data_IF_734789686909
#
_entry.id   IF_734789686909
#
_cell.length_a   1.000
_cell.length_b   1.000
_cell.length_c   1.000
_cell.angle_alpha   90.00
_cell.angle_beta   90.00
_cell.angle_gamma   90.00
#
_symmetry.space_group_name_H-M   'P 1'
#
loop_
_entity.id
_entity.type
_entity.pdbx_description
1 polymer ?
#
# COMPACT_ATOMS: atom_id res chain seq x y z
N UNK A 1 2.45 8.71 0.31
CA UNK A 1 1.39 8.56 -0.04
C UNK A 1 1.20 8.78 -1.38
N UNK A 2 -0.10 8.13 -1.45
CA UNK A 2 -0.62 7.87 -2.86
C UNK A 2 -2.13 8.67 -2.88
N UNK A 3 -2.56 8.43 -4.30
CA UNK A 3 -4.29 8.84 -4.63
C UNK A 3 -4.80 7.82 -6.05
N UNK A 4 -4.24 8.98 -7.08
CA UNK A 4 -5.08 8.06 -8.55
C UNK A 4 -4.64 6.98 -9.20
N UNK A 5 -5.30 6.20 -9.69
CA UNK A 5 -4.48 5.04 -10.13
C UNK A 5 -4.22 3.85 -9.21
N UNK A 6 -3.33 3.24 -9.91
CA UNK A 6 -2.91 1.87 -9.42
C UNK A 6 -1.20 2.22 -9.11
N UNK A 7 -1.40 2.30 -7.46
CA UNK A 7 -0.11 2.75 -6.70
C UNK A 7 0.56 1.54 -6.11
N UNK A 8 2.00 1.75 -6.00
CA UNK A 8 2.87 0.30 -5.86
C UNK A 8 3.71 1.50 -4.53
N UNK A 9 3.94 0.65 -3.18
CA UNK A 9 4.42 1.03 -2.11
C UNK A 9 5.60 0.11 -2.07
N UNK A 10 6.99 0.52 -1.38
CA UNK A 10 7.91 -0.58 -1.01
C UNK A 10 8.08 -0.01 0.40
N UNK A 11 7.67 -1.09 1.12
CA UNK A 11 7.83 -0.75 2.68
C UNK A 11 9.34 -1.57 2.83
N UNK A 12 10.78 -0.88 3.24
CA UNK A 12 11.68 -1.47 3.99
C UNK A 12 12.23 -1.64 5.29
N UNK A 13 11.01 -0.59 6.16
CA UNK A 13 11.80 -0.94 7.47
C UNK A 13 10.43 -0.55 8.52
N UNK A 14 10.03 -1.16 9.52
CA UNK A 14 8.40 -1.01 10.57
C UNK A 14 8.04 0.41 10.98
N UNK A 15 9.26 1.37 10.78
CA UNK A 15 8.85 2.33 10.84
C UNK A 15 7.88 3.69 9.95
N UNK A 16 8.19 2.93 8.62
CA UNK A 16 7.92 3.54 7.65
C UNK A 16 5.98 3.14 7.54
N UNK A 17 5.22 4.99 6.56
CA UNK A 17 3.52 5.01 6.55
C UNK A 17 3.16 4.88 5.27
N UNK A 18 2.71 4.10 5.11
CA UNK A 18 1.83 3.91 3.66
C UNK A 18 0.39 4.88 3.65
N UNK A 19 0.20 5.98 3.15
CA UNK A 19 -0.86 6.38 3.22
C UNK A 19 -1.45 6.47 1.68
N UNK A 20 -2.64 5.80 1.78
CA UNK A 20 -3.42 5.79 0.18
C UNK A 20 -4.73 6.76 0.48
N UNK A 21 -5.01 7.48 -0.27
CA UNK A 21 -6.09 8.44 -0.29
C UNK A 21 -7.28 7.79 -1.72
N UNK A 22 -8.45 7.17 -1.29
CA UNK A 22 -9.32 6.90 -2.16
C UNK A 22 -9.67 8.31 -2.86
N UNK A 23 -9.19 8.24 -4.19
CA UNK A 23 -9.94 9.13 -5.10
C UNK A 23 -10.94 8.92 -5.97
N UNK A 24 -12.43 8.89 -5.48
CA UNK A 24 -13.66 8.24 -6.62
C UNK A 24 -13.65 8.99 -7.82
N UNK A 25 -12.96 10.11 -7.81
CA UNK A 25 -13.12 11.20 -9.30
C UNK A 25 -12.78 10.40 -10.31
N UNK A 26 -11.43 9.39 -10.17
CA UNK A 26 -11.05 8.43 -11.21
C UNK A 26 -10.99 6.73 -11.47
N UNK A 27 -12.13 6.65 -10.52
CA UNK A 27 -12.13 5.16 -10.74
C UNK A 27 -11.83 4.53 -9.17
N UNK A 28 -11.09 4.84 -8.49
CA UNK A 28 -10.38 3.87 -7.58
C UNK A 28 -8.85 3.09 -8.33
N UNK A 29 -8.03 3.20 -7.79
CA UNK A 29 -6.88 1.95 -7.93
C UNK A 29 -6.76 0.77 -7.41
N UNK A 30 -5.99 0.03 -8.16
CA UNK A 30 -6.16 -1.13 -7.54
C UNK A 30 -4.59 -1.43 -6.79
N UNK A 31 -4.00 -1.15 -5.08
CA UNK A 31 -3.09 -0.30 -4.78
C UNK A 31 -2.36 -1.65 -4.05
N UNK A 32 -1.00 -1.55 -4.06
CA UNK A 32 -0.15 -3.14 -3.20
C UNK A 32 0.95 -2.40 -2.89
N UNK A 33 0.97 -2.80 -1.69
CA UNK A 33 2.34 -2.76 -1.03
C UNK A 33 2.94 -4.20 -0.95
N UNK A 34 4.73 -4.08 -0.96
CA UNK A 34 5.78 -4.58 -0.95
C UNK A 34 6.14 -4.63 0.09
N UNK A 35 6.42 -5.49 0.98
CA UNK A 35 7.79 -5.91 2.25
C UNK A 35 8.48 -6.63 2.23
N UNK A 36 9.35 -6.80 2.81
CA UNK A 36 10.47 -7.73 3.09
C UNK A 36 10.06 -8.57 4.45
N UNK A 37 9.26 -7.92 5.26
CA UNK A 37 9.30 -8.60 7.04
C UNK A 37 7.95 -9.23 6.65
N UNK A 38 7.68 -9.32 7.98
CA UNK A 38 5.81 -9.58 8.15
C UNK A 38 5.05 -8.01 8.81
N UNK A 39 4.39 -8.02 7.86
CA UNK A 39 3.70 -6.64 7.68
C UNK A 39 2.28 -7.41 7.67
N UNK A 40 1.24 -6.41 8.22
CA UNK A 40 0.05 -6.18 8.14
C UNK A 40 -0.94 -4.95 7.08
N UNK A 41 -1.83 -5.64 6.42
CA UNK A 41 -2.63 -4.57 5.54
C UNK A 41 -3.16 -3.71 6.34
N UNK A 42 -3.99 -4.24 7.80
CA UNK A 42 -4.81 -4.08 8.59
C UNK A 42 -5.29 -2.73 8.93
N UNK A 43 -3.72 -2.44 9.20
CA UNK A 43 -4.03 -0.21 9.57
C UNK A 43 -3.69 0.44 8.48
N UNK A 44 -3.87 -0.27 6.78
CA UNK A 44 -3.60 0.85 5.99
C UNK A 44 -4.67 0.56 4.89
N UNK A 45 -5.63 2.04 4.99
CA UNK A 45 -6.63 2.28 4.09
C UNK A 45 -6.29 2.50 2.78
N UNK A 46 -7.59 1.99 1.77
CA UNK A 46 -7.60 1.93 0.37
C UNK A 46 -6.13 1.10 -0.25
N UNK A 47 -5.48 -0.25 0.03
CA UNK A 47 -4.51 -0.75 -0.56
C UNK A 47 -5.37 -2.25 -0.11
N UNK A 48 -5.16 -2.69 -1.35
CA UNK A 48 -6.01 -3.99 -1.71
C UNK A 48 -5.26 -5.12 -2.35
N UNK A 49 -3.70 -5.15 -1.58
CA UNK A 49 -2.83 -6.04 -2.09
C UNK A 49 -1.62 -5.98 -0.91
N UNK A 50 -1.16 -7.08 -0.50
CA UNK A 50 -0.06 -6.94 0.06
C UNK A 50 0.82 -7.82 -0.69
N UNK A 51 2.37 -7.98 -0.92
CA UNK A 51 3.21 -8.88 -1.33
C UNK A 51 4.33 -8.73 -0.90
N UNK A 52 4.49 -9.68 0.11
CA UNK A 52 5.10 -10.19 1.04
C UNK A 52 6.54 -10.95 0.44
N UNK A 53 7.65 -10.41 -0.38
CA UNK A 53 8.99 -10.46 -0.81
C UNK A 53 9.82 -11.38 -0.66
N UNK A 54 9.82 -12.05 1.03
CA UNK A 54 10.88 -12.90 2.01
C UNK A 54 11.69 -11.80 1.96
N UNK A 55 12.25 -12.37 2.59
CA UNK A 55 13.87 -12.21 3.13
C UNK A 55 14.83 -13.11 2.62
#
# INVERSE_FOLDING_TARGET
>A
IGGHGDDTYDVDNPGDKVIETLSLADGGGFDAIRASFDYSLAPVANVEKLILLGD
#
